data_IF_745719852980
#
_entry.id   IF_745719852980
#
_cell.length_a   1.000
_cell.length_b   1.000
_cell.length_c   1.000
_cell.angle_alpha   90.00
_cell.angle_beta   90.00
_cell.angle_gamma   90.00
#
_symmetry.space_group_name_H-M   'P 1'
#
loop_
_entity.id
_entity.type
_entity.pdbx_description
1 polymer ?
#
# COMPACT_ATOMS: atom_id res chain seq x y z
N UNK A 1 -4.73 -0.15 -34.06
CA UNK A 1 -6.00 0.17 -33.52
C UNK A 1 -6.38 -1.39 -32.42
N UNK A 2 -6.72 -1.64 -31.04
CA UNK A 2 -7.16 -2.88 -30.93
C UNK A 2 -8.27 -3.76 -31.90
N UNK A 3 -7.55 -4.62 -31.99
CA UNK A 3 -9.25 -5.21 -32.40
C UNK A 3 -10.23 -5.41 -31.55
N UNK A 4 -11.06 -5.92 -31.61
CA UNK A 4 -11.90 -6.33 -31.09
C UNK A 4 -12.06 -7.36 -30.12
N UNK A 5 -11.62 -8.89 -30.78
CA UNK A 5 -10.68 -9.65 -30.42
C UNK A 5 -9.39 -9.76 -28.99
N UNK A 6 -8.90 -8.90 -29.59
CA UNK A 6 -7.74 -8.19 -28.68
C UNK A 6 -8.15 -7.73 -27.47
N UNK A 7 -8.96 -7.10 -27.14
CA UNK A 7 -9.69 -6.22 -26.44
C UNK A 7 -9.83 -6.99 -25.67
N UNK A 8 -11.24 -7.87 -26.20
CA UNK A 8 -11.70 -9.17 -25.44
C UNK A 8 -10.78 -9.95 -24.25
N UNK A 9 -9.89 -10.55 -25.11
CA UNK A 9 -8.74 -11.38 -24.87
C UNK A 9 -8.18 -10.31 -23.40
N UNK A 10 -7.87 -9.05 -23.61
CA UNK A 10 -7.59 -8.59 -22.55
C UNK A 10 -8.54 -8.51 -21.44
N UNK A 11 -9.39 -8.13 -21.64
CA UNK A 11 -10.61 -7.82 -20.49
C UNK A 11 -10.90 -9.41 -19.68
N UNK A 12 -10.85 -10.31 -20.56
CA UNK A 12 -10.84 -11.41 -20.09
C UNK A 12 -9.57 -12.14 -18.40
N UNK A 13 -8.18 -11.81 -19.08
CA UNK A 13 -7.04 -11.89 -18.11
C UNK A 13 -7.63 -10.92 -17.55
N UNK A 14 -8.25 -9.92 -17.32
CA UNK A 14 -8.21 -8.84 -16.28
C UNK A 14 -9.39 -9.15 -15.12
N UNK A 15 -10.29 -9.96 -15.86
CA UNK A 15 -11.69 -10.53 -14.86
C UNK A 15 -10.61 -12.02 -14.25
N UNK A 16 -10.16 -12.34 -15.02
CA UNK A 16 -9.70 -13.55 -14.39
C UNK A 16 -8.32 -13.31 -13.37
N UNK A 17 -8.34 -11.98 -12.71
CA UNK A 17 -7.23 -11.65 -12.07
C UNK A 17 -5.53 -10.98 -12.50
N UNK A 18 -5.78 -10.85 -13.40
CA UNK A 18 -4.37 -10.67 -13.92
C UNK A 18 -4.33 -8.81 -14.72
N UNK A 19 -4.01 -8.09 -13.94
CA UNK A 19 -4.47 -6.71 -13.90
C UNK A 19 -3.41 -6.19 -15.17
N UNK A 20 -2.26 -6.22 -15.15
CA UNK A 20 -1.13 -5.83 -16.06
C UNK A 20 -1.09 -6.88 -17.31
N UNK A 21 -1.38 -7.98 -17.68
CA UNK A 21 -1.83 -8.92 -18.41
C UNK A 21 -2.53 -8.27 -19.78
N UNK A 22 -2.07 -8.27 -20.66
CA UNK A 22 -2.94 -7.93 -22.15
C UNK A 22 -2.69 -8.45 -23.60
N UNK A 23 -3.23 -8.63 -24.28
CA UNK A 23 -3.24 -9.01 -25.94
C UNK A 23 -2.66 -8.06 -26.86
N UNK A 24 -2.00 -8.30 -27.80
CA UNK A 24 -1.48 -7.33 -28.35
C UNK A 24 -1.66 -8.02 -30.01
N UNK A 25 -1.76 -7.43 -30.71
CA UNK A 25 -1.59 -7.52 -32.41
C UNK A 25 -0.63 -7.00 -33.12
N UNK A 26 0.11 -7.76 -33.48
CA UNK A 26 1.59 -7.10 -34.16
C UNK A 26 0.88 -6.37 -35.88
N UNK A 27 1.70 -5.74 -36.01
CA UNK A 27 1.16 -4.98 -37.16
C UNK A 27 0.96 -5.90 -38.62
N UNK A 28 2.39 -7.16 -38.92
CA UNK A 28 2.55 -7.64 -39.90
C UNK A 28 0.99 -8.76 -39.73
N UNK A 29 0.31 -9.04 -39.48
CA UNK A 29 -0.51 -10.29 -38.96
C UNK A 29 -1.55 -10.62 -39.56
N UNK A 30 -1.45 -10.38 -41.22
CA UNK A 30 -2.55 -10.67 -42.23
C UNK A 30 -2.07 -11.26 -43.37
N UNK A 31 -1.54 -12.00 -43.33
CA UNK A 31 -0.68 -12.72 -43.74
C UNK A 31 -1.33 -14.55 -44.30
N UNK A 32 -1.68 -14.93 -45.01
CA UNK A 32 -1.92 -16.55 -45.48
C UNK A 32 -3.35 -16.58 -44.26
N UNK A 33 -4.34 -15.84 -44.04
CA UNK A 33 -5.63 -16.15 -43.31
C UNK A 33 -5.40 -16.64 -41.49
N UNK A 34 -4.18 -16.53 -41.38
CA UNK A 34 -3.59 -16.68 -40.03
C UNK A 34 -3.43 -15.27 -39.22
N UNK A 35 -4.11 -15.22 -38.09
CA UNK A 35 -4.35 -14.10 -37.09
C UNK A 35 -3.19 -14.25 -35.65
N UNK A 36 -1.50 -13.91 -35.63
CA UNK A 36 -1.26 -14.09 -34.89
C UNK A 36 -1.54 -13.23 -33.08
N UNK A 37 -1.83 -13.47 -32.44
CA UNK A 37 -2.60 -12.70 -31.10
C UNK A 37 -1.09 -13.13 -30.22
N UNK A 38 -0.21 -12.00 -29.83
CA UNK A 38 0.72 -12.38 -29.01
C UNK A 38 0.23 -11.77 -27.21
N UNK A 39 0.31 -12.84 -26.61
CA UNK A 39 -0.58 -12.06 -25.08
C UNK A 39 0.60 -12.11 -24.15
N UNK A 40 1.27 -11.01 -23.51
CA UNK A 40 1.67 -10.50 -22.51
C UNK A 40 1.26 -10.66 -21.06
N UNK A 41 2.01 -11.29 -20.81
CA UNK A 41 2.15 -12.13 -19.02
C UNK A 41 2.64 -10.50 -18.40
N UNK A 42 2.04 -9.34 -17.84
CA UNK A 42 2.54 -8.63 -16.90
C UNK A 42 2.73 -9.17 -15.74
N UNK A 43 4.09 -8.30 -15.40
CA UNK A 43 4.72 -8.30 -14.15
C UNK A 43 5.17 -7.20 -13.60
N UNK A 44 5.71 -6.95 -12.64
CA UNK A 44 6.53 -5.69 -11.70
C UNK A 44 8.36 -6.22 -11.83
N UNK A 45 8.49 -5.50 -12.52
CA UNK A 45 10.18 -5.48 -12.65
C UNK A 45 10.72 -4.50 -12.12
N UNK A 46 10.36 -3.24 -11.71
CA UNK A 46 11.08 -2.56 -10.89
C UNK A 46 10.21 -1.48 -9.72
N UNK A 47 10.78 -1.23 -8.66
CA UNK A 47 9.57 -0.72 -7.32
C UNK A 47 10.42 0.68 -7.22
N UNK A 48 9.57 2.06 -7.59
CA UNK A 48 10.53 3.24 -6.84
C UNK A 48 9.50 3.61 -5.58
N UNK A 49 10.78 3.73 -4.41
CA UNK A 49 10.12 4.18 -2.77
C UNK A 49 10.50 5.07 -2.83
N UNK A 50 9.14 6.45 -3.00
CA UNK A 50 9.57 7.15 -2.27
C UNK A 50 9.01 7.97 -0.85
N UNK A 51 10.55 7.76 0.10
CA UNK A 51 10.39 8.24 1.62
C UNK A 51 11.40 9.16 2.43
N UNK A 52 10.94 9.61 3.66
CA UNK A 52 12.54 10.01 3.71
C UNK A 52 12.81 9.06 5.13
N UNK A 53 11.92 8.25 5.24
CA UNK A 53 12.10 7.46 6.80
C UNK A 53 12.98 6.09 6.73
N UNK A 54 14.09 5.88 6.48
CA UNK A 54 14.89 4.54 6.25
C UNK A 54 14.12 3.27 6.71
N UNK A 55 13.41 3.48 7.98
CA UNK A 55 12.94 2.10 8.16
C UNK A 55 11.66 1.82 7.86
N UNK A 56 11.18 2.71 7.23
CA UNK A 56 9.84 2.66 6.47
C UNK A 56 10.09 2.28 5.06
N UNK A 57 11.47 2.97 4.48
CA UNK A 57 11.72 2.19 2.84
C UNK A 57 12.32 1.30 2.69
N UNK A 58 12.45 0.85 3.88
CA UNK A 58 13.07 -0.53 4.32
C UNK A 58 11.85 -1.46 4.15
N UNK A 59 11.28 -0.75 5.19
CA UNK A 59 10.17 -1.93 5.07
C UNK A 59 9.12 -2.07 3.56
N UNK A 60 8.83 -1.10 2.99
CA UNK A 60 7.96 -0.72 1.41
C UNK A 60 8.33 -1.76 0.54
N UNK A 61 10.41 -1.55 0.73
CA UNK A 61 11.22 -2.55 -0.48
C UNK A 61 10.58 -3.98 0.00
N UNK A 62 10.86 -4.26 1.09
CA UNK A 62 10.71 -5.84 1.18
C UNK A 62 8.87 -6.45 1.06
N UNK A 63 8.03 -5.70 0.86
CA UNK A 63 6.67 -5.26 0.34
C UNK A 63 6.62 -5.93 -1.02
N UNK A 64 7.14 -4.78 -1.66
CA UNK A 64 7.35 -4.48 -3.26
C UNK A 64 8.18 -5.76 -3.53
N UNK A 65 9.18 -5.90 -3.10
CA UNK A 65 10.14 -7.20 -3.19
C UNK A 65 8.76 -8.75 -3.47
N UNK A 66 8.26 -8.78 -3.04
CA UNK A 66 7.25 -10.13 -2.30
C UNK A 66 5.70 -9.73 -4.07
N UNK A 67 5.51 -8.33 -4.36
CA UNK A 67 4.90 -8.47 -5.36
C UNK A 67 5.86 -8.94 -6.71
N UNK A 68 6.95 -8.04 -6.25
CA UNK A 68 8.07 -7.95 -8.14
C UNK A 68 8.24 -9.73 -8.06
N UNK A 69 8.28 -10.61 -7.19
CA UNK A 69 8.07 -12.06 -7.30
C UNK A 69 7.48 -12.74 -7.88
N UNK A 70 6.17 -12.04 -8.28
CA UNK A 70 5.36 -12.80 -9.07
C UNK A 70 5.01 -12.72 -10.01
N UNK A 71 4.93 -13.57 -11.36
CA UNK A 71 4.95 -13.69 -12.59
C UNK A 71 3.81 -14.66 -13.00
N UNK A 72 3.25 -14.29 -13.44
CA UNK A 72 2.19 -12.93 -13.94
C UNK A 72 2.05 -12.53 -13.00
N UNK A 73 1.65 -11.32 -12.30
CA UNK A 73 1.44 -11.00 -11.45
C UNK A 73 0.27 -10.78 -11.28
N UNK A 74 -0.40 -11.13 -10.45
CA UNK A 74 -2.16 -11.28 -10.05
C UNK A 74 -2.62 -10.45 -8.84
N UNK A 75 -3.92 -9.63 -9.39
CA UNK A 75 -4.90 -8.50 -8.27
C UNK A 75 -4.42 -9.19 -7.09
N UNK A 76 -5.11 -10.71 -6.60
CA UNK A 76 -5.11 -10.79 -4.95
C UNK A 76 -3.34 -10.21 -4.19
N UNK A 77 -2.34 -10.63 -4.54
CA UNK A 77 -0.95 -10.46 -4.63
C UNK A 77 -0.89 -9.05 -4.82
N UNK A 78 -0.78 -8.13 -5.25
CA UNK A 78 -0.89 -6.69 -5.58
C UNK A 78 -1.64 -6.01 -4.38
N UNK A 79 -2.99 -6.28 -4.11
CA UNK A 79 -3.87 -5.89 -3.23
C UNK A 79 -3.78 -6.12 -2.05
N UNK A 80 -2.96 -7.77 -1.60
CA UNK A 80 -2.63 -7.67 -0.48
C UNK A 80 -1.52 -7.08 0.32
N UNK A 81 -0.45 -6.92 -0.77
CA UNK A 81 0.57 -6.29 0.09
C UNK A 81 0.76 -4.83 -0.48
N UNK A 82 -0.20 -4.34 -1.40
CA UNK A 82 -0.55 -2.55 -1.40
C UNK A 82 -1.59 -2.33 -0.11
N UNK A 83 -2.02 -3.13 0.47
CA UNK A 83 -3.06 -3.00 1.68
C UNK A 83 -1.95 -2.86 3.09
N UNK A 84 -1.38 -3.70 2.75
CA UNK A 84 -0.31 -3.85 3.87
C UNK A 84 0.86 -3.26 4.28
N UNK A 85 1.27 -2.20 2.75
CA UNK A 85 1.46 -0.75 3.04
C UNK A 85 0.79 0.42 3.52
N UNK A 86 -0.65 0.47 2.65
CA UNK A 86 -1.07 1.46 3.64
C UNK A 86 -1.67 1.16 4.96
N UNK A 87 -1.45 -0.14 5.69
CA UNK A 87 -1.70 -0.38 7.21
C UNK A 87 -0.14 -0.03 8.24
N UNK A 88 0.52 0.49 7.14
CA UNK A 88 1.82 1.23 7.89
C UNK A 88 1.22 1.99 8.65
N UNK A 89 2.00 2.01 10.67
CA UNK A 89 1.25 2.95 11.30
C UNK A 89 1.87 4.25 11.07
N UNK A 90 1.84 5.68 11.33
CA UNK A 90 2.24 6.94 10.88
C UNK A 90 2.51 7.38 9.54
N UNK A 91 1.93 6.86 8.73
CA UNK A 91 1.89 7.00 7.52
C UNK A 91 0.95 6.63 6.62
N UNK A 92 0.31 7.53 5.59
CA UNK A 92 -0.59 7.10 4.33
C UNK A 92 0.71 6.72 3.50
N UNK A 93 0.45 5.57 2.39
CA UNK A 93 1.24 5.39 1.54
C UNK A 93 0.46 5.04 0.15
N UNK A 94 0.79 5.48 -0.71
CA UNK A 94 -0.05 5.83 -2.16
C UNK A 94 0.88 4.62 -2.73
N UNK A 95 0.18 3.64 -3.50
CA UNK A 95 1.15 1.96 -4.46
C UNK A 95 0.11 1.93 -5.07
N UNK A 96 0.58 2.61 -6.36
CA UNK A 96 0.57 2.28 -7.49
C UNK A 96 1.29 1.67 -8.99
N UNK A 97 1.20 0.87 -9.77
CA UNK A 97 1.53 0.12 -11.19
C UNK A 97 1.01 0.79 -12.15
N UNK A 98 1.84 0.84 -12.79
CA UNK A 98 1.61 1.07 -14.57
C UNK A 98 1.87 0.55 -15.09
N UNK A 99 1.05 0.38 -16.63
CA UNK A 99 0.91 -0.82 -17.29
C UNK A 99 1.79 -1.09 -17.94
N UNK A 100 2.65 -2.00 -18.33
CA UNK A 100 3.72 -2.41 -18.95
C UNK A 100 3.46 -1.69 -20.70
N UNK A 101 4.68 -0.99 -20.69
CA UNK A 101 4.76 -0.38 -22.04
C UNK A 101 5.20 -1.22 -23.20
N UNK A 102 5.84 -2.49 -22.72
CA UNK A 102 6.98 -3.08 -23.76
C UNK A 102 6.24 -4.70 -23.57
N UNK A 103 6.76 -5.12 -24.93
CA UNK A 103 6.05 -6.83 -25.00
C UNK A 103 6.65 -7.81 -24.27
N UNK A 104 7.48 -7.48 -23.43
CA UNK A 104 8.02 -8.33 -22.16
C UNK A 104 7.11 -8.40 -20.73
N UNK A 105 5.86 -7.43 -20.69
CA UNK A 105 5.38 -7.05 -20.12
C UNK A 105 5.76 -6.62 -18.54
N UNK A 106 7.12 -5.62 -18.52
CA UNK A 106 7.52 -5.29 -17.51
C UNK A 106 6.94 -3.68 -17.35
N UNK A 107 6.60 -4.20 -15.76
CA UNK A 107 5.48 -2.95 -15.31
C UNK A 107 6.49 -2.02 -14.49
N UNK A 108 5.87 -1.01 -14.16
CA UNK A 108 6.90 -0.34 -12.96
C UNK A 108 6.24 0.12 -11.68
N UNK A 109 6.21 -0.37 -10.39
CA UNK A 109 5.50 0.26 -8.94
C UNK A 109 6.26 1.34 -8.96
N UNK A 110 5.52 2.19 -8.39
CA UNK A 110 5.92 3.43 -7.38
C UNK A 110 5.21 3.47 -5.69
N UNK A 111 5.80 3.36 -5.11
CA UNK A 111 4.66 3.55 -3.89
C UNK A 111 5.97 4.96 -3.30
N UNK A 112 4.86 6.41 -2.87
CA UNK A 112 4.79 6.83 -1.75
C UNK A 112 4.34 6.87 -0.60
N UNK A 113 4.99 7.42 0.38
CA UNK A 113 4.61 8.14 1.47
C UNK A 113 3.91 9.68 1.22
N UNK A 114 2.78 9.44 1.95
CA UNK A 114 2.37 10.53 2.35
C UNK A 114 2.16 11.33 3.72
N UNK A 115 2.76 12.54 4.15
CA UNK A 115 2.78 12.84 5.37
C UNK A 115 3.29 12.08 6.39
N UNK A 116 4.45 11.47 6.66
CA UNK A 116 4.97 10.46 7.33
C UNK A 116 4.99 11.38 8.55
N UNK A 117 4.45 10.58 9.60
CA UNK A 117 4.36 11.57 11.01
C UNK A 117 5.09 10.19 11.68
N UNK A 118 6.24 10.56 12.44
CA UNK A 118 6.91 9.27 13.26
C UNK A 118 6.30 9.66 14.63
N UNK A 119 5.49 10.55 14.71
CA UNK A 119 5.00 10.73 16.24
C UNK A 119 3.43 11.36 16.25
N UNK A 120 2.48 11.28 16.66
CA UNK A 120 1.28 11.93 17.13
C UNK A 120 0.82 11.91 18.11
N UNK A 121 0.35 13.23 18.81
CA UNK A 121 -0.12 14.06 20.03
C UNK A 121 -1.07 14.23 19.82
N UNK A 122 -2.39 13.55 20.85
CA UNK A 122 -3.62 14.40 20.53
C UNK A 122 -4.24 14.27 22.31
N UNK A 123 -5.06 15.13 22.53
CA UNK A 123 -5.70 15.09 23.60
C UNK A 123 -7.15 15.30 23.60
N UNK A 124 -7.54 15.08 24.60
CA UNK A 124 -9.82 15.10 24.32
C UNK A 124 -9.67 15.21 25.77
N UNK A 125 -10.62 16.51 25.70
CA UNK A 125 -11.13 17.10 27.70
C UNK A 125 -12.31 16.42 27.62
N UNK A 126 -13.20 15.82 28.98
CA UNK A 126 -14.58 15.43 28.84
C UNK A 126 -14.91 15.98 30.34
N UNK A 127 -15.90 16.83 29.89
CA UNK A 127 -16.35 17.91 31.00
C UNK A 127 -17.53 17.09 31.66
N UNK A 128 -17.79 15.95 31.40
CA UNK A 128 -19.51 15.85 31.31
C UNK A 128 -19.64 15.23 33.07
N UNK A 129 -20.39 15.72 33.67
CA UNK A 129 -21.21 15.51 35.30
C UNK A 129 -20.27 15.26 36.18
N UNK A 130 -19.54 16.38 36.83
CA UNK A 130 -18.99 16.26 37.69
C UNK A 130 -17.55 15.94 37.94
N UNK A 131 -17.17 15.38 36.40
CA UNK A 131 -15.50 14.67 36.86
C UNK A 131 -14.96 15.28 35.57
N UNK A 132 -14.12 16.58 35.62
CA UNK A 132 -13.57 16.86 34.51
C UNK A 132 -11.78 15.86 34.68
N UNK A 133 -11.77 15.93 33.32
CA UNK A 133 -10.55 14.74 32.71
C UNK A 133 -10.39 15.35 31.70
N UNK A 134 -9.04 14.64 31.39
CA UNK A 134 -8.29 15.29 30.23
C UNK A 134 -7.67 13.57 29.80
N UNK A 135 -7.58 13.12 28.70
CA UNK A 135 -7.17 12.11 27.91
C UNK A 135 -5.97 12.29 27.12
N UNK A 136 -4.66 11.80 27.19
CA UNK A 136 -3.52 12.58 26.59
C UNK A 136 -3.02 11.11 25.72
N UNK A 137 -3.30 10.64 24.43
CA UNK A 137 -2.62 10.04 23.71
C UNK A 137 -0.86 10.73 22.94
N UNK A 138 -0.10 9.67 23.14
CA UNK A 138 0.95 9.98 22.23
C UNK A 138 1.38 8.57 21.59
N UNK A 139 1.70 8.68 20.04
CA UNK A 139 2.64 7.41 19.64
C UNK A 139 3.64 7.58 18.84
N UNK A 140 4.53 7.06 18.83
CA UNK A 140 5.77 6.91 18.43
C UNK A 140 5.80 5.78 16.49
N UNK A 141 5.65 5.71 15.99
CA UNK A 141 5.88 4.94 14.60
C UNK A 141 7.08 4.51 13.90
N UNK A 142 7.24 3.96 13.39
CA UNK A 142 7.76 3.09 12.41
C UNK A 142 9.45 3.68 13.10
N UNK A 143 9.81 2.84 14.42
CA UNK A 143 10.83 2.69 15.02
C UNK A 143 11.89 1.74 14.67
N UNK A 144 11.42 0.87 14.29
CA UNK A 144 11.75 -0.23 12.97
C UNK A 144 11.68 -0.43 11.78
N UNK A 145 11.98 -1.11 10.86
CA UNK A 145 11.78 -1.21 9.50
C UNK A 145 10.41 -2.54 9.75
N UNK A 146 10.16 -2.91 10.95
CA UNK A 146 8.33 -3.71 10.99
C UNK A 146 7.59 -3.56 11.24
N UNK A 147 7.40 -1.79 10.85
CA UNK A 147 6.20 -1.42 10.84
C UNK A 147 5.55 -1.52 12.55
N UNK A 148 6.33 -0.99 13.30
CA UNK A 148 5.97 -0.60 14.64
C UNK A 148 5.21 0.75 14.73
N UNK A 149 4.86 0.35 16.37
CA UNK A 149 4.06 2.10 16.96
C UNK A 149 3.60 1.30 18.74
N UNK A 150 4.64 2.48 19.13
CA UNK A 150 4.76 2.37 20.25
C UNK A 150 3.63 3.64 20.72
N UNK A 151 2.93 3.53 21.73
CA UNK A 151 2.06 4.08 22.33
C UNK A 151 1.85 4.21 23.84
N UNK A 152 2.19 5.42 24.14
CA UNK A 152 1.12 6.08 25.43
C UNK A 152 -0.01 6.74 25.74
N UNK A 153 -1.01 6.40 26.62
CA UNK A 153 -2.06 6.85 27.16
C UNK A 153 -2.45 7.36 28.54
N UNK A 154 -2.80 8.59 28.73
CA UNK A 154 -2.64 8.88 30.04
C UNK A 154 -4.22 9.61 30.39
N UNK A 155 -4.43 9.10 31.66
CA UNK A 155 -6.16 9.94 31.99
C UNK A 155 -5.55 11.01 33.62
N UNK A 156 -5.70 12.19 33.01
CA UNK A 156 -5.56 13.38 33.64
C UNK A 156 -6.43 13.96 34.68
N UNK A 157 -6.91 13.52 35.95
CA UNK A 157 -8.06 14.52 36.73
C UNK A 157 -7.61 15.75 36.47
N UNK A 158 -8.62 16.83 35.91
CA UNK A 158 -8.96 18.18 36.04
C UNK A 158 -9.57 18.99 37.53
N UNK A 159 -9.94 17.85 38.41
CA UNK A 159 -10.40 18.52 39.25
C UNK A 159 -10.27 17.66 40.56
N UNK A 160 -9.48 18.04 41.76
CA UNK A 160 -9.18 17.94 42.81
C UNK A 160 -10.29 16.62 43.44
N UNK A 161 -11.38 16.78 43.19
CA UNK A 161 -12.03 15.35 43.57
C UNK A 161 -11.96 14.12 43.36
N UNK A 162 -11.45 14.23 41.99
CA UNK A 162 -11.27 12.96 41.25
C UNK A 162 -9.31 12.44 41.70
N UNK A 163 -9.11 11.47 42.32
CA UNK A 163 -7.54 10.48 42.35
C UNK A 163 -7.53 9.58 41.61
N UNK A 164 -8.18 9.03 40.32
CA UNK A 164 -7.84 8.32 39.78
C UNK A 164 -7.48 8.81 38.36
N UNK A 165 -6.05 8.56 38.28
CA UNK A 165 -5.35 8.56 36.93
C UNK A 165 -4.64 7.00 36.53
N UNK A 166 -4.94 7.15 35.11
CA UNK A 166 -4.34 6.09 34.04
C UNK A 166 -3.61 6.52 33.50
N UNK A 167 -2.51 5.53 33.35
CA UNK A 167 -1.05 5.11 32.55
C UNK A 167 -1.34 3.94 31.86
N UNK A 168 -1.52 4.12 30.29
CA UNK A 168 -1.25 2.61 29.52
C UNK A 168 -0.23 2.68 28.82
N UNK A 169 0.91 1.65 28.64
CA UNK A 169 1.63 1.40 27.46
C UNK A 169 0.97 0.72 26.60
N UNK A 170 1.34 0.75 24.96
CA UNK A 170 0.75 -0.31 24.47
C UNK A 170 1.92 -0.33 22.96
N UNK A 171 2.06 -1.55 22.40
CA UNK A 171 3.86 -1.76 21.32
C UNK A 171 2.78 -2.63 20.94
N UNK A 172 2.42 -2.43 18.86
CA UNK A 172 1.92 -3.29 18.26
C UNK A 172 3.46 -3.62 16.82
#
# INVERSE_FOLDING_TARGET
FPTRRSSDLTLRYRADGYPLSYAWLPDDNFHDGTIKIVLVEGYVAHSDIQTNNPNLAERLKRLAAKIMAEKPLTQATFDRYTQLMTRTPGVTVDASAQLPQNIYGAAAMQAKSIQPHIWDISSTIDTRRSQNMAFVTGSLSNLTSYGDQLGLATLIPLDSSTRKSYLGLNYQ
#
